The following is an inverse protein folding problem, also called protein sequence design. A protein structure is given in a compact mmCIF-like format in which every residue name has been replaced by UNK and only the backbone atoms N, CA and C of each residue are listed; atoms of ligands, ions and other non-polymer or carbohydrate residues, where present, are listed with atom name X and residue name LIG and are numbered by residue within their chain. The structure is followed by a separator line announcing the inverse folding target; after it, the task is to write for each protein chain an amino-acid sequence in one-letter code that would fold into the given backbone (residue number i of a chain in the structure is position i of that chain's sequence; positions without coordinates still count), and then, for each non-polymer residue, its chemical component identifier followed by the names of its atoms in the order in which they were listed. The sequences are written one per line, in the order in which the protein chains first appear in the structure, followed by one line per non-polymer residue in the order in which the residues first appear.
data_IF_327423436048
#
_entry.id   IF_327423436048
#
_cell.length_a   1.000
_cell.length_b   1.000
_cell.length_c   1.000
_cell.angle_alpha   90.00
_cell.angle_beta   90.00
_cell.angle_gamma   90.00
#
_symmetry.space_group_name_H-M   'P 1'
#
loop_
_entity.id
_entity.type
_entity.pdbx_description
1 polymer ?
#
# COMPACT_ATOMS: atom_id res chain seq x y z
N UNK A 1 -20.89 -43.83 32.66
CA UNK A 1 -20.86 -43.13 30.90
C UNK A 1 -21.66 -41.58 30.64
N UNK A 2 -22.15 -41.37 31.33
CA UNK A 2 -22.40 -39.51 31.34
C UNK A 2 -20.84 -38.65 31.39
N UNK A 3 -19.76 -38.45 32.44
CA UNK A 3 -18.63 -38.23 32.62
C UNK A 3 -17.34 -38.23 31.57
N UNK A 4 -17.53 -39.48 30.87
CA UNK A 4 -16.92 -40.05 29.38
C UNK A 4 -17.09 -39.19 28.49
N UNK A 5 -18.71 -39.47 27.98
CA UNK A 5 -19.53 -38.13 27.40
C UNK A 5 -19.08 -36.93 27.00
N UNK A 6 -19.22 -36.48 28.52
CA UNK A 6 -19.17 -35.16 28.69
C UNK A 6 -17.31 -34.73 28.33
N UNK A 7 -16.39 -35.51 28.46
CA UNK A 7 -14.76 -35.80 28.38
C UNK A 7 -14.81 -35.55 26.89
N UNK A 8 -15.07 -36.29 26.05
CA UNK A 8 -15.45 -36.08 24.56
C UNK A 8 -15.69 -35.07 24.41
N UNK A 9 -17.14 -33.86 24.68
CA UNK A 9 -17.62 -33.33 24.04
C UNK A 9 -16.33 -32.39 24.24
N UNK A 10 -15.90 -31.85 25.40
CA UNK A 10 -15.25 -31.14 26.09
C UNK A 10 -13.42 -30.86 25.21
N UNK A 11 -12.84 -32.37 24.47
CA UNK A 11 -11.72 -32.44 23.81
C UNK A 11 -12.31 -31.95 22.20
N UNK A 12 -13.64 -31.99 21.88
CA UNK A 12 -14.15 -32.22 20.22
C UNK A 12 -14.17 -30.70 20.64
N UNK A 13 -14.46 -29.65 21.37
CA UNK A 13 -14.69 -28.06 21.78
C UNK A 13 -13.44 -27.39 21.35
N UNK A 14 -12.86 -28.42 22.38
CA UNK A 14 -11.02 -27.65 22.25
C UNK A 14 -10.20 -27.97 20.78
N UNK A 15 -10.48 -28.84 20.16
CA UNK A 15 -9.97 -29.30 18.29
C UNK A 15 -10.61 -28.67 17.84
N UNK A 16 -12.02 -27.86 17.79
CA UNK A 16 -12.45 -26.89 16.95
C UNK A 16 -11.78 -25.31 16.87
N UNK A 17 -11.31 -25.12 18.09
CA UNK A 17 -11.03 -24.14 18.33
C UNK A 17 -9.43 -23.89 17.25
N UNK A 18 -9.08 -25.03 17.74
CA UNK A 18 -7.53 -24.95 16.82
C UNK A 18 -7.62 -25.12 16.03
N UNK A 19 -8.65 -25.35 15.02
CA UNK A 19 -8.65 -25.39 13.48
C UNK A 19 -9.20 -23.68 12.89
N UNK A 20 -9.58 -22.88 13.71
CA UNK A 20 -9.72 -21.45 13.34
C UNK A 20 -9.01 -20.41 13.53
N UNK A 21 -7.60 -21.13 14.19
CA UNK A 21 -6.35 -20.18 13.80
C UNK A 21 -5.62 -20.25 12.55
N UNK A 22 -6.27 -19.75 11.41
CA UNK A 22 -5.11 -19.49 10.39
C UNK A 22 -5.09 -18.29 10.50
N UNK A 23 -3.40 -17.87 10.73
CA UNK A 23 -3.50 -16.60 10.80
C UNK A 23 -3.05 -16.16 9.73
N UNK A 24 -3.08 -15.24 9.36
CA UNK A 24 -3.61 -13.91 8.25
C UNK A 24 -2.32 -13.70 7.50
N UNK A 25 -2.32 -14.74 5.96
CA UNK A 25 -1.08 -14.73 5.49
C UNK A 25 -0.70 -13.29 5.13
N UNK A 26 0.68 -13.01 5.55
CA UNK A 26 1.12 -11.42 4.70
C UNK A 26 0.69 -11.19 3.55
N UNK A 27 -0.12 -10.22 3.10
CA UNK A 27 -0.47 -9.84 1.84
C UNK A 27 0.66 -9.51 0.94
N UNK A 28 0.81 -10.04 0.03
CA UNK A 28 1.91 -9.43 -1.13
C UNK A 28 1.43 -8.02 -1.29
N UNK A 29 2.80 -7.33 -1.59
CA UNK A 29 2.34 -5.55 -1.83
C UNK A 29 2.81 -5.79 -3.40
N UNK A 30 2.15 -4.89 -4.30
CA UNK A 30 2.20 -4.44 -5.47
C UNK A 30 2.13 -2.91 -5.47
N UNK A 31 3.45 -1.94 -5.74
CA UNK A 31 3.18 -0.89 -5.65
C UNK A 31 3.22 -0.42 -7.34
N UNK A 32 2.68 0.20 -8.13
CA UNK A 32 2.31 0.58 -9.15
C UNK A 32 2.67 2.17 -9.35
N UNK A 33 3.49 3.02 -9.80
CA UNK A 33 3.76 4.47 -9.84
C UNK A 33 4.36 4.86 -11.47
N UNK A 34 3.17 5.87 -11.66
CA UNK A 34 3.78 6.33 -13.14
C UNK A 34 4.02 7.66 -12.85
N UNK A 35 5.01 7.95 -13.39
CA UNK A 35 5.83 9.70 -13.30
C UNK A 35 4.67 10.24 -14.20
N UNK A 36 4.75 11.89 -14.17
CA UNK A 36 3.60 12.44 -14.62
C UNK A 36 2.56 12.43 -14.98
N UNK A 37 1.70 11.17 -14.61
CA UNK A 37 0.20 10.76 -14.60
C UNK A 37 -0.68 11.80 -13.84
N UNK A 38 -1.67 12.42 -14.51
CA UNK A 38 -2.65 13.86 -14.58
C UNK A 38 -3.58 12.80 -13.99
N UNK A 39 -4.51 12.92 -12.79
CA UNK A 39 -5.56 12.50 -12.20
C UNK A 39 -7.15 11.82 -13.58
N UNK A 40 -7.00 13.02 -15.03
CA UNK A 40 -7.46 12.99 -16.05
C UNK A 40 -6.96 11.39 -16.72
N UNK A 41 -6.24 11.00 -16.47
CA UNK A 41 -6.02 10.37 -17.57
C UNK A 41 -6.17 8.57 -17.52
N UNK A 42 -7.34 8.49 -16.59
CA UNK A 42 -7.70 7.02 -16.46
C UNK A 42 -9.08 7.43 -17.03
N UNK A 43 -9.59 6.52 -18.49
CA UNK A 43 -10.34 6.69 -18.58
C UNK A 43 -12.11 5.77 -17.89
N UNK A 44 -11.74 5.40 -16.52
CA UNK A 44 -12.77 5.01 -15.86
C UNK A 44 -13.44 6.13 -15.18
N UNK A 45 -12.23 7.60 -15.30
CA UNK A 45 -13.13 8.84 -15.12
C UNK A 45 -13.24 9.73 -16.03
N UNK A 46 -14.20 9.45 -16.93
CA UNK A 46 -15.10 10.08 -17.99
C UNK A 46 -14.49 10.36 -19.37
N UNK A 47 -13.19 10.31 -19.29
CA UNK A 47 -12.47 9.99 -20.74
C UNK A 47 -12.40 9.21 -21.09
N UNK A 48 -13.73 9.38 -22.59
CA UNK A 48 -13.81 8.67 -23.48
C UNK A 48 -12.92 8.60 -24.69
N UNK A 49 -11.41 9.31 -24.98
CA UNK A 49 -10.74 9.02 -25.73
C UNK A 49 -9.02 8.54 -25.18
N UNK A 50 -9.65 8.18 -24.14
CA UNK A 50 -8.10 7.76 -23.36
C UNK A 50 -8.57 6.15 -23.01
N UNK A 51 -7.89 5.06 -23.61
CA UNK A 51 -8.16 4.15 -22.97
C UNK A 51 -7.33 3.00 -22.14
N UNK A 52 -7.79 2.93 -20.92
CA UNK A 52 -6.70 2.12 -19.88
C UNK A 52 -7.47 0.85 -19.09
N UNK A 53 -7.52 -0.30 -20.37
CA UNK A 53 -8.75 -0.97 -20.20
C UNK A 53 -7.83 -1.97 -18.42
N UNK A 54 -6.80 -1.98 -18.17
CA UNK A 54 -6.03 -2.08 -17.15
C UNK A 54 -6.57 -1.75 -15.87
N UNK A 55 -6.14 -0.27 -16.02
CA UNK A 55 -6.40 1.06 -14.58
C UNK A 55 -8.34 0.75 -14.06
N UNK A 56 -8.73 0.71 -15.47
CA UNK A 56 -10.02 0.83 -15.66
C UNK A 56 -10.74 -0.48 -14.68
N UNK A 57 -10.44 -2.07 -14.61
CA UNK A 57 -10.46 -2.98 -14.08
C UNK A 57 -9.83 -2.95 -12.37
N UNK A 58 -9.31 -1.98 -12.18
CA UNK A 58 -8.89 -1.71 -10.63
C UNK A 58 -9.65 -0.91 -10.28
N UNK A 59 -9.80 0.31 -11.12
CA UNK A 59 -10.93 0.88 -10.52
C UNK A 59 -12.39 0.51 -10.11
N UNK A 60 -12.59 -0.33 -10.54
CA UNK A 60 -14.14 -1.19 -10.63
C UNK A 60 -13.84 -2.30 -9.74
N UNK A 61 -12.99 -2.74 -8.98
CA UNK A 61 -12.47 -3.89 -8.31
C UNK A 61 -11.88 -3.43 -7.16
N UNK A 62 -11.10 -1.89 -7.03
CA UNK A 62 -10.98 -1.63 -6.07
C UNK A 62 -11.54 -0.59 -4.93
N UNK A 63 -10.58 0.32 -4.84
CA UNK A 63 -10.69 1.72 -3.79
C UNK A 63 -10.18 2.23 -4.11
N UNK A 64 -10.79 3.71 -4.96
CA UNK A 64 -10.44 4.86 -5.57
C UNK A 64 -10.32 6.41 -4.80
N UNK A 65 -9.53 6.72 -4.94
CA UNK A 65 -9.32 8.32 -3.99
C UNK A 65 -9.35 9.20 -5.00
N UNK A 66 -10.24 9.98 -5.12
CA UNK A 66 -10.59 11.20 -5.84
C UNK A 66 -9.84 12.37 -5.56
N UNK A 67 -9.33 12.68 -4.49
CA UNK A 67 -9.06 13.64 -3.96
C UNK A 67 -7.65 13.10 -3.32
N UNK A 68 -6.24 12.40 -4.14
CA UNK A 68 -5.19 12.28 -3.58
C UNK A 68 -4.08 13.34 -4.31
N UNK A 69 -3.46 13.90 -3.42
CA UNK A 69 -2.88 15.27 -3.20
C UNK A 69 -1.36 14.82 -3.11
N UNK A 70 -0.01 15.56 -4.33
CA UNK A 70 1.13 15.96 -3.92
C UNK A 70 1.59 16.93 -2.96
N UNK A 71 2.14 17.07 -2.15
CA UNK A 71 2.08 18.32 -1.12
C UNK A 71 3.29 19.62 -1.81
N UNK A 72 3.78 19.24 -2.63
CA UNK A 72 4.26 20.17 -3.42
C UNK A 72 5.49 19.91 -3.28
N UNK A 73 6.49 21.32 -3.99
CA UNK A 73 8.06 21.06 -4.06
C UNK A 73 8.70 21.86 -3.22
N UNK A 74 9.79 21.82 -3.13
CA UNK A 74 10.97 22.90 -2.47
C UNK A 74 11.81 22.92 -3.78
N UNK A 75 11.80 22.72 -4.96
CA UNK A 75 12.19 23.67 -6.08
C UNK A 75 11.26 23.30 -7.25
N UNK A 76 11.67 23.68 -8.39
CA UNK A 76 11.51 23.45 -9.79
C UNK A 76 10.84 21.93 -10.08
N UNK A 77 11.83 21.16 -9.91
CA UNK A 77 11.91 19.63 -10.45
C UNK A 77 11.02 18.90 -8.69
N UNK A 78 9.70 18.55 -9.14
CA UNK A 78 8.24 18.27 -8.54
C UNK A 78 8.92 16.83 -7.95
N UNK A 79 9.15 15.84 -9.60
CA UNK A 79 9.35 14.00 -9.30
C UNK A 79 10.79 13.92 -8.32
N UNK A 80 11.81 15.13 -7.64
CA UNK A 80 12.76 14.72 -6.61
C UNK A 80 11.71 14.92 -5.43
N UNK A 81 11.11 15.67 -5.01
CA UNK A 81 10.40 16.28 -3.71
C UNK A 81 9.07 15.04 -3.43
N UNK A 82 8.25 14.77 -3.96
CA UNK A 82 7.41 13.62 -4.22
C UNK A 82 7.76 12.34 -3.96
N UNK A 83 9.38 11.74 -4.84
CA UNK A 83 9.67 10.84 -4.25
C UNK A 83 10.50 10.32 -3.38
N UNK A 84 11.11 12.26 -2.39
CA UNK A 84 11.72 12.00 -1.43
C UNK A 84 10.57 11.55 -0.12
N UNK A 85 9.27 12.05 -0.70
CA UNK A 85 8.39 11.59 0.74
C UNK A 85 7.39 10.81 0.32
N UNK A 86 7.84 9.77 -0.56
CA UNK A 86 7.23 8.71 -0.83
C UNK A 86 7.76 7.48 -0.15
N UNK A 87 9.65 7.68 -0.50
CA UNK A 87 10.00 6.62 0.08
C UNK A 87 10.36 7.19 1.77
N UNK A 88 10.25 8.37 2.63
CA UNK A 88 10.80 8.29 3.49
C UNK A 88 9.21 8.32 4.25
N UNK A 89 7.82 8.65 4.06
CA UNK A 89 6.85 8.65 4.41
C UNK A 89 6.68 10.23 5.52
N UNK A 90 7.66 10.84 4.82
CA UNK A 90 7.81 12.42 5.60
C UNK A 90 7.11 13.72 5.12
N UNK A 91 6.23 14.51 5.52
CA UNK A 91 6.30 15.52 4.98
C UNK A 91 7.01 16.85 4.56
N UNK A 92 6.60 17.44 3.38
CA UNK A 92 7.46 18.03 2.20
C UNK A 92 8.99 18.79 2.85
N UNK A 93 8.65 19.62 4.46
CA UNK A 93 9.82 20.10 4.73
C UNK A 93 10.79 19.77 5.64
N UNK A 94 9.97 18.51 6.04
CA UNK A 94 11.05 17.06 6.28
C UNK A 94 11.80 16.06 5.34
N UNK A 95 11.17 16.07 4.56
CA UNK A 95 11.43 15.64 3.46
C UNK A 95 12.75 16.21 2.50
N UNK A 96 12.25 17.65 2.64
CA UNK A 96 13.37 18.38 2.16
C UNK A 96 14.49 18.77 2.93
N UNK A 97 14.37 18.39 4.37
CA UNK A 97 15.82 18.40 5.25
C UNK A 97 16.50 17.24 5.05
N UNK A 98 15.64 15.85 4.76
CA UNK A 98 16.31 14.73 4.29
C UNK A 98 16.64 14.55 3.02
N UNK A 99 16.74 14.85 1.99
CA UNK A 99 17.17 15.45 0.93
C UNK A 99 18.35 15.46 0.87
N UNK A 100 19.35 16.29 1.33
CA UNK A 100 20.85 15.92 1.05
C UNK A 100 21.35 14.47 1.64
N UNK A 101 20.91 14.01 2.46
CA UNK A 101 21.06 12.38 2.99
C UNK A 101 20.46 11.86 2.60
N UNK A 102 19.39 11.25 1.31
CA UNK A 102 18.99 10.41 1.02
C UNK A 102 19.61 8.69 1.29
N UNK A 103 21.21 9.17 0.59
CA UNK A 103 21.25 7.91 0.31
C UNK A 103 21.96 7.40 1.64
N UNK A 104 22.21 8.08 2.61
CA UNK A 104 22.21 7.55 4.01
C UNK A 104 20.93 6.88 4.64
N UNK A 105 20.18 7.68 4.13
CA UNK A 105 18.78 6.53 4.90
C UNK A 105 18.20 5.74 3.85
N UNK A 106 18.98 5.63 2.77
CA UNK A 106 18.86 4.24 1.97
C UNK A 106 19.85 3.25 2.52
N UNK A 107 21.20 2.95 2.78
CA UNK A 107 21.85 2.32 3.25
C UNK A 107 21.27 1.97 4.64
N UNK A 108 20.90 2.62 5.36
CA UNK A 108 20.04 2.64 6.85
C UNK A 108 19.15 1.93 6.85
N UNK A 109 18.80 1.40 5.75
CA UNK A 109 17.34 0.36 5.05
C UNK A 109 16.40 1.56 5.56
N UNK A 110 15.84 2.82 5.45
CA UNK A 110 14.56 3.43 5.77
C UNK A 110 13.84 3.72 4.65
N UNK A 111 13.88 3.62 3.62
CA UNK A 111 13.93 3.44 1.74
C UNK A 111 12.57 2.49 1.90
N UNK A 112 11.17 2.25 2.12
CA UNK A 112 10.50 1.16 1.74
C UNK A 112 10.90 0.85 0.49
N UNK A 113 10.96 0.91 -0.58
CA UNK A 113 10.66 0.85 -1.72
C UNK A 113 11.88 -0.07 -2.21
N UNK A 114 13.08 -0.19 -1.45
CA UNK A 114 14.37 -1.55 -1.34
C UNK A 114 13.79 -2.82 -1.11
N UNK A 115 12.64 -3.00 0.05
CA UNK A 115 12.24 -4.04 0.38
C UNK A 115 11.23 -4.73 -0.48
N UNK A 116 10.87 -4.30 -1.39
CA UNK A 116 9.34 -4.89 -2.05
C UNK A 116 10.44 -5.60 -3.49
#
# INVERSE_FOLDING_TARGET
MKTFKQLLSVLGLWLFSVVVSRSAEQPNILFVFADDQCFETIGAFGHTEIQTPNLDKLVAQGTTFTHAYNMGSWSGAVCVASRCMLNTGRFIWHANSIYPTTEKERQEGRFWSEYM
#
